data_IF_407518418146
#
_entry.id   IF_407518418146
#
_cell.length_a   1.000
_cell.length_b   1.000
_cell.length_c   1.000
_cell.angle_alpha   90.00
_cell.angle_beta   90.00
_cell.angle_gamma   90.00
#
_symmetry.space_group_name_H-M   'P 1'
#
loop_
_entity.id
_entity.type
_entity.pdbx_description
1 polymer ?
#
# COMPACT_ATOMS: atom_id res chain seq x y z
N UNK A 1 12.41 25.07 -6.43
CA UNK A 1 12.34 23.92 -7.94
C UNK A 1 12.23 22.74 -7.34
N UNK A 2 11.08 22.46 -7.06
CA UNK A 2 10.63 20.91 -6.24
C UNK A 2 9.58 20.34 -7.52
N UNK A 3 10.87 19.10 -8.36
CA UNK A 3 11.08 18.38 -8.73
C UNK A 3 9.58 17.49 -9.32
N UNK A 4 8.53 17.92 -10.24
CA UNK A 4 7.63 17.70 -10.00
C UNK A 4 7.21 16.21 -11.00
N UNK A 5 8.43 15.66 -10.83
CA UNK A 5 8.24 14.11 -11.55
C UNK A 5 7.67 12.92 -10.70
N UNK A 6 6.98 13.31 -10.22
CA UNK A 6 5.63 12.25 -9.69
C UNK A 6 4.62 11.97 -10.88
N UNK A 7 4.41 12.91 -11.22
CA UNK A 7 3.04 12.40 -12.76
C UNK A 7 3.17 12.03 -13.90
N UNK A 8 4.72 11.51 -14.17
CA UNK A 8 5.31 10.78 -15.10
C UNK A 8 4.35 9.13 -15.04
N UNK A 9 4.61 8.48 -14.21
CA UNK A 9 4.74 7.23 -14.08
C UNK A 9 3.46 6.43 -14.36
N UNK A 10 3.03 7.67 -14.93
CA UNK A 10 1.05 7.30 -15.70
C UNK A 10 0.84 6.54 -16.96
N UNK A 11 2.13 5.96 -17.88
CA UNK A 11 2.31 5.39 -18.90
C UNK A 11 0.96 3.89 -18.56
N UNK A 12 -0.04 3.88 -18.90
CA UNK A 12 -0.76 2.09 -18.48
C UNK A 12 0.23 1.10 -18.18
N UNK A 13 1.49 1.38 -18.83
CA UNK A 13 2.11 -0.01 -19.03
C UNK A 13 3.78 0.18 -18.54
N UNK A 14 4.02 0.87 -17.69
CA UNK A 14 5.77 0.92 -17.33
C UNK A 14 5.75 0.27 -15.64
N UNK A 15 6.99 -0.22 -15.92
CA UNK A 15 7.88 -0.42 -14.82
C UNK A 15 9.08 0.06 -14.66
N UNK A 16 9.65 0.63 -13.53
CA UNK A 16 10.89 0.54 -13.31
C UNK A 16 11.64 0.44 -12.03
N UNK A 17 13.13 0.17 -11.97
CA UNK A 17 14.08 -0.06 -11.12
C UNK A 17 15.04 0.87 -10.59
N UNK A 18 14.64 1.43 -9.05
CA UNK A 18 15.85 2.26 -8.59
C UNK A 18 16.36 1.55 -7.30
N UNK A 19 17.66 2.20 -7.09
CA UNK A 19 17.78 2.22 -5.79
C UNK A 19 17.86 3.55 -5.05
N UNK A 20 17.31 3.49 -4.06
CA UNK A 20 16.92 4.30 -3.08
C UNK A 20 16.67 4.08 -1.45
N UNK A 21 16.73 5.21 -0.52
CA UNK A 21 16.47 5.26 1.02
C UNK A 21 15.07 5.74 1.59
N UNK A 22 14.51 5.61 0.37
CA UNK A 22 12.89 6.37 0.57
C UNK A 22 12.71 7.16 1.11
N UNK A 23 13.64 8.45 0.89
CA UNK A 23 13.52 9.50 1.66
C UNK A 23 12.16 10.37 1.11
N UNK A 24 11.72 10.57 0.36
CA UNK A 24 9.83 10.81 -0.02
C UNK A 24 8.96 10.17 1.11
N UNK A 25 8.68 9.28 1.90
CA UNK A 25 8.29 8.61 2.85
C UNK A 25 8.51 8.76 4.15
N UNK A 26 9.77 9.80 4.40
CA UNK A 26 9.64 10.36 5.97
C UNK A 26 8.65 11.55 6.43
N UNK A 27 8.39 10.87 7.64
CA UNK A 27 7.49 11.90 8.05
C UNK A 27 5.83 11.99 8.22
N UNK A 28 5.41 12.42 6.72
CA UNK A 28 3.65 12.34 6.51
C UNK A 28 3.81 10.73 5.66
N UNK A 29 2.24 10.34 6.12
CA UNK A 29 1.64 9.32 5.27
C UNK A 29 1.82 9.43 4.10
N UNK A 30 2.12 8.64 2.64
CA UNK A 30 1.79 8.63 1.21
C UNK A 30 1.10 7.72 0.94
N UNK A 31 0.25 7.86 -0.06
CA UNK A 31 -0.72 6.71 -0.88
C UNK A 31 0.29 6.70 -2.22
N UNK A 32 0.34 5.59 -2.58
CA UNK A 32 1.07 5.13 -3.34
C UNK A 32 0.33 4.53 -4.69
N UNK A 33 0.25 5.21 -5.75
CA UNK A 33 -0.53 4.83 -6.96
C UNK A 33 -0.25 3.34 -7.95
N UNK A 34 0.87 2.55 -7.86
CA UNK A 34 1.94 1.76 -8.46
C UNK A 34 1.80 0.40 -7.18
N UNK A 35 2.08 -0.83 -7.56
CA UNK A 35 2.81 -2.01 -7.18
C UNK A 35 4.22 -1.89 -6.97
N UNK A 36 4.79 -2.24 -6.05
CA UNK A 36 6.22 -2.43 -5.99
C UNK A 36 6.55 -3.86 -4.99
N UNK A 37 7.68 -4.10 -5.15
CA UNK A 37 8.98 -5.39 -4.65
C UNK A 37 9.96 -4.63 -4.41
N UNK A 38 10.14 -4.73 -3.04
CA UNK A 38 10.99 -3.82 -2.12
C UNK A 38 12.30 -5.24 -2.03
N UNK A 39 13.32 -5.09 -1.58
CA UNK A 39 14.77 -5.48 -0.87
C UNK A 39 15.79 -4.48 -0.16
N UNK A 40 15.36 -5.07 1.08
CA UNK A 40 16.83 -4.20 1.39
C UNK A 40 18.05 -4.50 1.06
N UNK A 41 19.09 -3.43 1.00
CA UNK A 41 20.77 -3.59 0.61
C UNK A 41 21.15 -3.27 1.85
N UNK A 42 20.78 -2.57 2.43
CA UNK A 42 21.74 -1.80 3.63
C UNK A 42 20.65 -1.37 5.05
N UNK A 43 21.43 -1.17 5.68
CA UNK A 43 20.63 -0.43 7.16
C UNK A 43 19.63 -0.88 7.62
N UNK A 44 18.70 -0.42 8.27
CA UNK A 44 17.76 -0.83 8.57
C UNK A 44 16.42 -0.06 8.97
N UNK A 45 15.15 -0.06 8.87
CA UNK A 45 14.27 0.82 9.09
C UNK A 45 12.53 0.22 9.42
N UNK A 46 12.18 1.11 10.03
CA UNK A 46 10.89 1.00 10.02
C UNK A 46 10.06 1.41 9.23
N UNK A 47 9.20 0.04 8.35
CA UNK A 47 8.50 0.69 7.14
C UNK A 47 6.51 0.33 7.76
N UNK A 48 6.25 1.14 7.91
CA UNK A 48 4.74 1.23 8.02
C UNK A 48 4.05 1.66 6.80
N UNK A 49 3.14 0.18 6.73
CA UNK A 49 2.00 0.16 5.54
C UNK A 49 0.69 -0.09 6.10
N UNK A 50 -0.09 0.86 5.05
CA UNK A 50 -1.53 0.88 6.16
C UNK A 50 -1.41 1.05 7.44
N UNK A 51 -2.01 0.09 8.01
CA UNK A 51 -1.94 0.79 9.73
C UNK A 51 -0.88 -0.70 10.51
N UNK A 52 -0.14 -1.18 9.62
CA UNK A 52 0.78 -2.24 10.24
C UNK A 52 2.32 -1.87 10.15
N UNK A 53 2.84 -2.15 10.97
CA UNK A 53 4.99 -1.57 11.07
C UNK A 53 5.66 -2.90 10.84
N UNK A 54 6.64 -3.10 10.04
CA UNK A 54 7.36 -3.58 9.51
C UNK A 54 8.55 -3.16 9.77
N UNK A 55 9.73 -3.98 10.68
CA UNK A 55 11.41 -3.77 10.76
C UNK A 55 11.93 -4.51 9.47
N UNK A 56 12.62 -3.52 8.70
CA UNK A 56 13.25 -4.02 7.22
C UNK A 56 14.38 -4.06 8.31
N UNK A 57 15.12 -5.01 7.59
CA UNK A 57 16.60 -5.36 7.83
C UNK A 57 16.97 -5.59 6.47
N UNK A 58 18.43 -6.17 6.72
CA UNK A 58 18.84 -6.52 5.14
C UNK A 58 18.84 -7.31 4.27
N UNK A 59 18.22 -7.93 3.47
CA UNK A 59 17.94 -9.50 3.01
C UNK A 59 16.19 -9.38 2.91
N UNK A 60 15.62 -8.25 3.43
CA UNK A 60 13.92 -8.41 3.55
C UNK A 60 13.42 -7.91 2.61
N UNK A 61 12.43 -8.41 2.25
CA UNK A 61 11.64 -8.42 0.58
C UNK A 61 10.10 -8.25 1.24
N UNK A 62 9.82 -6.83 0.63
CA UNK A 62 8.36 -6.30 1.12
C UNK A 62 7.78 -6.20 -0.80
N UNK A 63 6.50 -6.55 -0.69
CA UNK A 63 5.54 -6.67 -1.51
C UNK A 63 4.17 -5.25 -1.01
N UNK A 64 4.22 -4.17 -1.85
CA UNK A 64 3.17 -2.78 -2.24
C UNK A 64 2.31 -3.10 -2.90
N UNK A 65 1.11 -2.41 -2.98
CA UNK A 65 0.22 -2.87 -3.87
C UNK A 65 -0.54 -1.37 -4.26
N UNK A 66 -0.81 -0.82 -5.14
CA UNK A 66 -1.40 0.52 -5.62
C UNK A 66 -2.71 0.76 -4.20
N UNK A 67 -2.49 1.73 -3.74
CA UNK A 67 -3.19 2.31 -2.90
C UNK A 67 -2.97 2.13 -1.49
N UNK A 68 -1.99 1.84 -1.21
CA UNK A 68 -0.80 1.41 0.00
C UNK A 68 -1.00 2.63 0.27
N UNK A 69 -0.98 3.20 1.75
CA UNK A 69 -0.93 3.94 2.99
C UNK A 69 0.94 3.86 3.05
N UNK A 70 2.12 4.25 2.71
CA UNK A 70 3.00 3.96 3.14
C UNK A 70 4.02 5.42 4.08
N UNK A 71 4.57 5.35 5.01
CA UNK A 71 4.99 5.71 6.01
C UNK A 71 6.50 5.12 6.51
N UNK A 72 8.11 5.92 6.10
CA UNK A 72 8.79 5.45 6.95
C UNK A 72 9.50 6.11 7.91
N UNK A 73 9.85 5.07 9.17
CA UNK A 73 10.75 5.74 10.59
C UNK A 73 12.01 5.31 10.33
N UNK A 74 13.17 6.33 10.44
CA UNK A 74 14.22 5.89 10.42
C UNK A 74 14.61 5.21 12.16
N UNK A 75 15.22 4.24 12.00
CA UNK A 75 16.29 3.91 13.17
C UNK A 75 17.42 4.53 13.46
N UNK A 76 16.75 5.90 14.29
CA UNK A 76 18.11 7.05 14.76
C UNK A 76 19.36 6.10 15.47
N UNK A 77 19.32 5.11 15.82
CA UNK A 77 20.36 4.11 16.82
C UNK A 77 21.43 3.37 15.31
N UNK A 78 20.84 3.88 14.09
CA UNK A 78 22.22 3.03 13.27
C UNK A 78 22.63 4.09 12.48
N UNK A 79 23.95 3.92 12.31
CA UNK A 79 25.08 4.96 11.57
C UNK A 79 25.49 4.38 10.08
N UNK A 80 24.99 3.65 10.08
CA UNK A 80 24.67 3.09 8.68
C UNK A 80 23.62 3.41 7.58
N UNK A 81 23.71 4.18 6.66
CA UNK A 81 22.16 4.51 5.57
C UNK A 81 21.14 3.69 5.69
N UNK A 82 19.92 3.46 5.16
CA UNK A 82 19.48 2.73 4.57
C UNK A 82 18.71 2.94 3.26
N UNK A 83 19.16 1.64 2.99
CA UNK A 83 19.05 1.69 0.73
C UNK A 83 17.84 0.08 0.68
N UNK A 84 17.58 0.89 -0.39
CA UNK A 84 16.40 -0.51 -0.53
C UNK A 84 16.57 -0.55 -2.36
N UNK A 85 16.49 -1.50 -3.04
CA UNK A 85 16.49 -2.02 -4.34
C UNK A 85 14.88 -1.80 -4.64
N UNK A 86 13.99 -1.39 -5.26
CA UNK A 86 12.64 -1.47 -5.84
C UNK A 86 12.30 -1.39 -7.05
N UNK A 87 11.35 -2.54 -7.60
CA UNK A 87 10.67 -2.67 -8.91
C UNK A 87 9.39 -2.11 -8.41
N UNK A 88 9.15 -0.80 -9.04
CA UNK A 88 7.69 -0.55 -9.23
C UNK A 88 7.75 -0.99 -10.45
N UNK A 89 5.65 -0.79 -10.35
CA UNK A 89 5.01 -1.30 -11.64
C UNK A 89 3.74 -0.80 -11.61
N UNK A 90 3.39 -0.57 -12.46
CA UNK A 90 1.79 0.05 -12.70
C UNK A 90 1.01 -1.02 -12.26
N UNK A 91 -0.21 -0.25 -11.70
CA UNK A 91 -1.23 -0.75 -11.53
C UNK A 91 -2.27 -1.73 -12.82
N UNK A 92 -1.95 -1.50 -13.70
CA UNK A 92 -2.22 -2.40 -14.91
C UNK A 92 -1.51 -4.00 -15.14
N UNK A 93 -0.35 -3.35 -15.06
CA UNK A 93 0.80 -4.66 -14.95
C UNK A 93 0.13 -5.62 -13.96
N UNK A 94 0.24 -5.26 -12.36
CA UNK A 94 -0.68 -6.02 -11.88
C UNK A 94 -1.54 -6.54 -11.87
N UNK A 95 -2.43 -6.49 -12.82
CA UNK A 95 -3.89 -6.54 -12.96
C UNK A 95 -3.74 -7.55 -14.06
N UNK A 96 -2.71 -7.46 -14.97
CA UNK A 96 -2.84 -8.57 -15.53
C UNK A 96 -1.77 -9.82 -14.97
N UNK A 97 -1.16 -9.41 -14.29
CA UNK A 97 -0.10 -10.49 -13.56
C UNK A 97 -0.84 -11.18 -12.73
N UNK A 98 -1.92 -10.69 -12.35
CA UNK A 98 -2.67 -11.41 -11.01
C UNK A 98 -3.82 -12.01 -11.95
N UNK A 99 -4.31 -12.15 -12.82
CA UNK A 99 -5.13 -12.39 -13.60
C UNK A 99 -5.67 -13.89 -13.57
N UNK A 100 -4.38 -14.78 -13.36
CA UNK A 100 -4.79 -16.16 -13.17
C UNK A 100 -4.20 -16.46 -11.70
N UNK A 101 -3.68 -15.60 -10.62
CA UNK A 101 -3.75 -15.74 -9.26
C UNK A 101 -4.65 -16.22 -9.08
N UNK A 102 -4.54 -16.89 -7.74
CA UNK A 102 -5.40 -17.85 -6.62
C UNK A 102 -5.41 -17.02 -5.85
N UNK A 103 -6.89 -16.19 -5.18
CA UNK A 103 -7.09 -15.23 -4.07
C UNK A 103 -6.14 -15.56 -3.23
N UNK A 104 -6.14 -16.66 -2.44
CA UNK A 104 -5.21 -16.92 -1.13
C UNK A 104 -3.51 -16.87 -1.41
N UNK A 105 -3.20 -16.31 -3.13
CA UNK A 105 -1.93 -15.85 -2.66
C UNK A 105 -1.37 -14.09 -2.68
N UNK A 106 -2.76 -13.73 -3.31
CA UNK A 106 -3.02 -12.38 -3.22
C UNK A 106 -3.41 -12.07 -1.32
N UNK A 107 -4.27 -12.10 -1.09
CA UNK A 107 -4.51 -12.44 0.28
C UNK A 107 -3.29 -12.50 1.47
N UNK A 108 -2.48 -13.75 0.87
CA UNK A 108 -1.09 -14.10 1.58
C UNK A 108 -0.12 -12.60 1.71
N UNK A 109 -0.15 -12.41 0.58
CA UNK A 109 0.83 -11.34 0.64
C UNK A 109 0.43 -10.02 0.64
N UNK A 110 -0.88 -10.07 0.77
CA UNK A 110 -1.19 -8.18 1.58
C UNK A 110 -1.31 -8.17 3.15
N UNK A 111 -0.87 -9.83 3.79
CA UNK A 111 -0.93 -9.86 4.91
C UNK A 111 0.33 -9.63 5.60
N UNK A 112 0.84 -10.58 4.77
CA UNK A 112 1.96 -10.80 5.35
C UNK A 112 2.56 -10.13 4.32
N UNK A 113 3.26 -9.15 4.28
CA UNK A 113 4.44 -8.21 2.68
C UNK A 113 5.45 -8.33 3.34
N UNK A 114 6.19 -8.83 4.06
CA UNK A 114 7.55 -8.40 4.35
C UNK A 114 7.95 -9.91 5.13
N UNK A 115 9.06 -10.06 3.96
CA UNK A 115 9.47 -11.56 4.19
C UNK A 115 11.13 -11.52 4.37
N UNK A 116 11.44 -11.87 5.68
CA UNK A 116 12.53 -12.28 6.45
C UNK A 116 13.13 -12.87 6.76
N UNK A 117 14.63 -13.75 6.89
CA UNK A 117 14.71 -15.06 7.05
C UNK A 117 14.76 -16.23 6.12
N UNK A 118 13.84 -15.43 5.15
CA UNK A 118 13.94 -16.89 3.97
C UNK A 118 14.71 -16.46 2.54
N UNK A 119 16.17 -17.39 3.20
CA UNK A 119 16.97 -17.19 2.06
C UNK A 119 16.63 -17.24 0.62
N UNK A 120 15.96 -18.37 0.45
CA UNK A 120 15.41 -18.72 -0.84
C UNK A 120 14.44 -17.74 -1.72
N UNK A 121 14.13 -17.10 -0.33
CA UNK A 121 13.01 -15.99 -1.57
C UNK A 121 13.54 -14.63 -1.93
N UNK A 122 14.90 -14.37 -1.04
CA UNK A 122 15.69 -13.45 -0.93
C UNK A 122 16.37 -13.39 -2.82
N UNK A 123 17.20 -15.02 -2.58
CA UNK A 123 17.46 -15.55 -3.68
C UNK A 123 17.12 -15.08 -4.78
N UNK A 124 15.38 -15.44 -4.65
CA UNK A 124 14.85 -15.17 -5.86
C UNK A 124 14.46 -14.25 -6.72
N UNK A 125 14.33 -13.17 -5.77
CA UNK A 125 14.45 -11.74 -5.58
C UNK A 125 15.68 -11.71 -6.69
N UNK A 126 16.77 -11.63 -5.72
CA UNK A 126 17.91 -11.37 -6.06
C UNK A 126 17.95 -11.63 -8.23
N UNK A 127 17.46 -12.84 -8.45
CA UNK A 127 18.11 -13.29 -10.01
C UNK A 127 17.15 -12.36 -10.50
N UNK A 128 15.50 -12.43 -10.49
CA UNK A 128 14.44 -11.41 -10.86
C UNK A 128 15.14 -9.87 -11.10
N UNK A 129 15.83 -9.24 -9.79
CA UNK A 129 16.22 -7.74 -9.59
C UNK A 129 17.41 -7.54 -10.76
N UNK A 130 18.10 -8.96 -10.96
CA UNK A 130 19.39 -8.93 -11.84
C UNK A 130 18.90 -8.99 -13.21
N UNK A 131 18.37 -10.16 -13.60
CA UNK A 131 17.80 -10.14 -14.90
C UNK A 131 17.11 -9.49 -15.55
N UNK A 132 15.83 -8.47 -14.80
CA UNK A 132 15.06 -6.95 -15.18
C UNK A 132 16.03 -5.85 -15.53
N UNK A 133 17.10 -5.96 -14.56
CA UNK A 133 18.19 -4.54 -14.70
C UNK A 133 18.87 -4.33 -16.15
N UNK A 134 19.04 -6.01 -16.72
CA UNK A 134 19.92 -6.33 -17.78
C UNK A 134 18.96 -6.02 -19.06
N UNK A 135 17.11 -5.73 -19.03
CA UNK A 135 16.51 -5.66 -19.76
C UNK A 135 16.48 -3.92 -19.43
N UNK A 136 16.46 -3.31 -18.62
CA UNK A 136 16.64 -1.93 -18.51
C UNK A 136 17.34 -0.95 -19.37
N UNK A 137 18.65 -1.52 -18.71
CA UNK A 137 20.22 -1.24 -19.47
C UNK A 137 20.53 -1.54 -21.14
N UNK A 138 19.12 -2.01 -21.53
CA UNK A 138 19.07 -2.17 -22.88
C UNK A 138 18.58 -1.13 -24.02
N UNK A 139 18.79 -0.01 -24.75
CA UNK A 139 18.34 1.41 -24.87
C UNK A 139 17.10 1.13 -25.71
N UNK A 140 17.04 0.10 -26.70
CA UNK A 140 15.82 -0.26 -27.95
C UNK A 140 15.38 -1.53 -27.15
N UNK A 141 15.23 -2.20 -25.92
CA UNK A 141 13.85 -3.22 -25.21
C UNK A 141 13.03 -2.72 -25.65
N UNK A 142 12.24 -3.05 -26.86
CA UNK A 142 10.99 -2.80 -27.30
C UNK A 142 9.68 -3.41 -26.27
N UNK A 143 9.92 -4.88 -26.02
CA UNK A 143 9.63 -5.87 -25.31
C UNK A 143 9.48 -5.79 -24.14
N UNK A 144 10.29 -4.80 -22.91
CA UNK A 144 9.96 -4.46 -21.53
C UNK A 144 9.14 -4.49 -20.74
N UNK A 145 7.61 -4.27 -21.12
CA UNK A 145 6.54 -4.39 -19.94
C UNK A 145 5.92 -6.33 -20.19
N UNK A 146 6.13 -6.89 -21.34
CA UNK A 146 5.83 -7.43 -21.67
C UNK A 146 7.00 -8.74 -20.58
N UNK A 147 8.36 -8.42 -20.89
CA UNK A 147 9.29 -9.02 -19.84
C UNK A 147 9.04 -8.87 -18.62
N UNK A 148 9.12 -7.99 -18.09
CA UNK A 148 8.37 -7.05 -16.50
C UNK A 148 6.90 -7.91 -16.24
N UNK A 149 6.12 -8.16 -17.37
CA UNK A 149 5.00 -9.00 -16.86
C UNK A 149 5.24 -10.23 -16.82
N UNK A 150 5.88 -10.52 -17.39
CA UNK A 150 6.43 -12.09 -17.37
C UNK A 150 7.08 -12.40 -15.68
N UNK A 151 8.42 -11.91 -15.56
CA UNK A 151 8.98 -11.82 -13.98
C UNK A 151 7.60 -11.72 -13.16
N UNK A 152 6.96 -10.60 -13.04
CA UNK A 152 5.58 -10.52 -12.04
C UNK A 152 4.94 -12.10 -11.62
N UNK A 153 4.41 -12.38 -13.32
CA UNK A 153 3.38 -13.77 -13.17
C UNK A 153 4.51 -14.61 -12.57
N UNK A 154 6.03 -14.83 -13.10
CA UNK A 154 6.51 -15.84 -12.23
C UNK A 154 6.82 -15.69 -11.07
N UNK A 155 7.20 -14.82 -10.46
CA UNK A 155 7.04 -14.06 -9.25
C UNK A 155 5.92 -14.59 -8.21
N UNK A 156 4.53 -14.59 -8.66
CA UNK A 156 3.74 -14.85 -8.21
C UNK A 156 3.02 -16.04 -8.00
N UNK A 157 2.95 -16.99 -9.08
CA UNK A 157 3.55 -18.61 -9.54
C UNK A 157 4.32 -19.18 -8.14
N UNK A 158 5.60 -18.69 -8.46
CA UNK A 158 6.48 -19.36 -7.63
C UNK A 158 6.54 -18.77 -6.09
N UNK A 159 5.34 -17.65 -5.59
CA UNK A 159 5.35 -17.86 -4.29
C UNK A 159 3.98 -18.59 -4.20
N UNK A 160 3.03 -18.65 -4.71
CA UNK A 160 2.24 -19.90 -4.57
C UNK A 160 2.66 -21.14 -4.50
N UNK A 161 3.59 -21.97 -5.05
CA UNK A 161 4.22 -23.22 -4.99
C UNK A 161 5.39 -22.67 -3.57
N UNK A 162 5.33 -21.92 -2.88
CA UNK A 162 6.14 -21.82 -1.64
C UNK A 162 4.95 -22.07 -0.69
N UNK A 163 3.85 -21.30 -0.44
CA UNK A 163 3.10 -20.95 0.61
C UNK A 163 2.77 -22.84 0.33
N UNK A 164 2.27 -23.51 -0.99
CA UNK A 164 1.45 -24.52 -0.80
C UNK A 164 2.92 -25.88 -0.02
N UNK A 165 4.28 -25.26 -0.46
CA UNK A 165 5.47 -26.43 0.35
C UNK A 165 5.43 -25.77 1.71
N UNK A 166 5.00 -24.91 1.95
CA UNK A 166 5.11 -24.58 3.43
C UNK A 166 3.78 -24.01 4.01
N UNK A 167 2.91 -24.99 4.10
CA UNK A 167 1.90 -24.83 5.07
C UNK A 167 1.33 -23.77 6.34
N UNK A 168 2.54 -23.99 6.78
CA UNK A 168 2.86 -22.93 8.69
C UNK A 168 2.58 -21.77 8.27
N UNK A 169 3.18 -20.86 6.97
CA UNK A 169 2.85 -19.27 6.03
C UNK A 169 1.52 -19.47 5.92
N UNK A 170 1.06 -20.28 5.84
CA UNK A 170 -0.66 -19.97 5.32
C UNK A 170 -0.92 -19.77 6.57
N UNK A 171 -2.58 -18.57 6.70
CA UNK A 171 -3.02 -17.84 7.17
C UNK A 171 -4.19 -19.01 8.20
N UNK A 172 -3.83 -19.36 9.51
CA UNK A 172 -4.77 -20.52 10.23
C UNK A 172 -6.06 -20.46 9.47
N UNK A 173 -6.25 -21.46 9.05
CA UNK A 173 -7.55 -22.21 8.02
C UNK A 173 -8.60 -21.85 7.89
N UNK A 174 -9.07 -21.57 8.94
CA UNK A 174 -10.84 -21.27 9.54
C UNK A 174 -11.28 -19.88 10.13
N UNK A 175 -10.65 -19.77 11.03
CA UNK A 175 -11.45 -18.53 11.97
C UNK A 175 -10.27 -17.67 11.39
N UNK A 176 -9.63 -17.60 10.94
CA UNK A 176 -8.19 -16.51 10.66
C UNK A 176 -9.16 -15.96 9.34
N UNK A 177 -9.29 -16.90 8.10
CA UNK A 177 -9.78 -16.77 7.02
C UNK A 177 -10.86 -16.10 7.21
N UNK A 178 -11.70 -16.20 7.80
CA UNK A 178 -13.19 -15.65 7.41
C UNK A 178 -13.29 -14.30 8.07
N UNK A 179 -12.23 -14.17 9.11
CA UNK A 179 -11.76 -12.87 9.72
C UNK A 179 -11.40 -11.86 8.74
N UNK A 180 -10.11 -12.32 8.17
CA UNK A 180 -9.70 -11.58 6.83
C UNK A 180 -10.00 -11.39 5.62
N UNK A 181 -11.20 -12.17 5.17
CA UNK A 181 -11.96 -12.12 3.92
C UNK A 181 -13.20 -10.70 4.02
N UNK A 182 -13.54 -10.65 6.12
CA UNK A 182 -14.72 -9.70 5.96
C UNK A 182 -13.44 -8.52 6.11
N UNK A 183 -12.53 -8.56 6.76
CA UNK A 183 -11.62 -7.41 6.31
C UNK A 183 -11.43 -7.12 5.48
N UNK A 184 -10.78 -7.58 5.02
CA UNK A 184 -10.40 -7.73 3.61
C UNK A 184 -11.47 -6.66 2.13
N UNK A 185 -12.81 -7.27 2.57
CA UNK A 185 -14.34 -6.59 2.06
C UNK A 185 -14.81 -5.40 2.82
N UNK A 186 -14.70 -5.35 4.18
CA UNK A 186 -14.55 -4.13 4.39
C UNK A 186 -13.55 -2.54 3.96
N UNK A 187 -12.61 -3.24 3.81
CA UNK A 187 -11.15 -2.12 3.68
C UNK A 187 -11.79 -1.61 1.78
N UNK A 188 -12.35 -2.75 0.92
CA UNK A 188 -12.87 -2.79 -0.49
C UNK A 188 -13.80 -1.64 -0.38
N UNK A 189 -14.81 -2.19 1.00
CA UNK A 189 -16.07 -0.81 0.87
C UNK A 189 -15.58 0.55 0.55
N UNK A 190 -14.95 0.41 1.94
CA UNK A 190 -14.12 1.79 2.81
C UNK A 190 -13.83 2.64 1.34
N UNK A 191 -12.76 2.01 0.70
CA UNK A 191 -12.52 2.71 -0.86
C UNK A 191 -12.63 3.04 -1.65
N UNK A 192 -14.15 2.26 -1.80
CA UNK A 192 -15.20 2.75 -2.68
C UNK A 192 -15.85 4.06 -2.57
N UNK A 193 -16.44 3.76 -0.93
CA UNK A 193 -17.74 4.71 -0.63
C UNK A 193 -16.79 5.31 1.07
N UNK A 194 -15.77 5.55 1.04
CA UNK A 194 -15.24 6.72 2.02
C UNK A 194 -15.82 8.14 1.62
N UNK A 195 -16.15 8.33 0.62
CA UNK A 195 -16.60 9.96 0.28
C UNK A 195 -17.98 9.93 0.56
N UNK A 196 -18.89 8.85 0.80
CA UNK A 196 -20.56 9.12 1.08
C UNK A 196 -20.57 8.70 2.10
N UNK A 197 -19.89 7.76 3.31
CA UNK A 197 -20.28 7.76 4.73
C UNK A 197 -18.99 7.54 5.52
N UNK A 198 -18.67 8.23 6.49
CA UNK A 198 -17.76 7.65 7.21
C UNK A 198 -18.31 7.20 8.67
N UNK A 199 -19.66 6.38 8.56
CA UNK A 199 -19.95 5.96 9.84
C UNK A 199 -19.61 4.59 9.73
N UNK A 200 -19.31 3.92 10.77
CA UNK A 200 -19.18 2.20 10.76
C UNK A 200 -20.43 1.45 10.64
N UNK A 201 -21.65 2.15 11.17
CA UNK A 201 -22.81 1.05 10.68
C UNK A 201 -22.80 0.93 9.49
N UNK A 202 -22.80 2.07 8.05
CA UNK A 202 -23.06 2.16 7.03
C UNK A 202 -22.45 0.99 6.32
N UNK A 203 -20.79 0.66 6.69
CA UNK A 203 -20.35 -0.38 6.65
C UNK A 203 -20.93 -1.74 6.48
N UNK A 204 -21.18 -2.04 8.09
CA UNK A 204 -21.22 -3.18 8.71
C UNK A 204 -22.92 -3.54 7.93
N UNK A 205 -23.65 -2.68 7.63
CA UNK A 205 -24.78 -2.48 7.37
C UNK A 205 -24.98 -3.45 5.25
N UNK A 206 -23.78 -2.80 4.73
CA UNK A 206 -23.31 -3.18 3.17
C UNK A 206 -22.79 -4.82 3.63
N UNK A 207 -21.88 -5.11 5.10
CA UNK A 207 -21.22 -6.65 5.09
C UNK A 207 -22.21 -7.25 5.85
N UNK A 208 -23.61 -7.47 5.95
CA UNK A 208 -24.77 -7.79 6.81
C UNK A 208 -24.20 -8.46 7.95
N UNK A 209 -23.52 -7.37 8.35
CA UNK A 209 -22.72 -7.43 9.86
C UNK A 209 -23.37 -6.52 11.01
N UNK A 210 -23.09 -7.21 12.41
CA UNK A 210 -23.18 -6.14 13.19
C UNK A 210 -22.48 -5.18 13.12
N UNK A 211 -22.20 -3.89 13.95
CA UNK A 211 -21.12 -2.80 14.08
C UNK A 211 -19.84 -3.06 14.79
N UNK A 212 -20.64 -3.79 16.13
CA UNK A 212 -19.69 -4.62 16.80
C UNK A 212 -18.79 -5.98 16.61
N UNK A 213 -19.29 -6.51 15.77
CA UNK A 213 -18.62 -7.69 15.14
C UNK A 213 -17.67 -7.26 14.18
N UNK A 214 -17.88 -5.99 13.18
CA UNK A 214 -16.98 -5.33 12.16
C UNK A 214 -16.17 -4.75 13.30
N UNK A 215 -16.54 -3.96 14.77
CA UNK A 215 -14.95 -3.76 15.01
C UNK A 215 -14.22 -4.89 15.67
N UNK A 216 -14.53 -5.58 16.28
CA UNK A 216 -13.97 -7.22 16.55
C UNK A 216 -12.89 -7.46 15.92
N UNK A 217 -13.18 -7.91 14.12
CA UNK A 217 -12.85 -8.09 13.21
C UNK A 217 -11.62 -7.22 12.58
N UNK A 218 -11.92 -5.60 12.70
CA UNK A 218 -11.41 -4.71 12.20
C UNK A 218 -9.51 -4.78 13.51
N UNK A 219 -10.20 -4.38 14.70
CA UNK A 219 -9.25 -4.63 15.93
C UNK A 219 -8.22 -6.13 15.95
N UNK A 220 -8.93 -7.36 15.33
CA UNK A 220 -8.43 -8.56 15.49
C UNK A 220 -7.24 -8.14 14.72
N UNK A 221 -7.43 -7.54 13.53
CA UNK A 221 -6.17 -7.39 12.34
C UNK A 221 -5.25 -6.21 12.34
N UNK A 222 -5.83 -4.79 12.78
CA UNK A 222 -4.70 -3.98 12.80
C UNK A 222 -5.06 -2.98 14.14
N UNK A 223 -5.28 -3.53 15.08
CA UNK A 223 -4.87 -3.12 16.71
C UNK A 223 -6.12 -1.84 16.46
N UNK A 224 -6.61 -1.61 15.69
CA UNK A 224 -6.96 -0.15 15.85
C UNK A 224 -9.30 -0.20 15.47
N UNK A 225 -9.72 0.72 15.68
CA UNK A 225 -11.32 0.74 15.32
C UNK A 225 -11.43 1.04 13.96
N UNK A 226 -12.60 0.77 13.57
CA UNK A 226 -13.00 0.95 12.20
C UNK A 226 -13.21 1.87 11.76
N UNK A 227 -13.39 2.99 13.08
CA UNK A 227 -13.85 4.64 12.89
C UNK A 227 -12.28 5.29 12.49
N UNK A 228 -11.46 4.92 13.15
CA UNK A 228 -10.18 5.17 13.49
C UNK A 228 -9.26 4.92 11.90
N UNK A 229 -10.03 4.51 11.37
CA UNK A 229 -9.07 3.45 10.26
C UNK A 229 -9.93 4.42 8.67
N UNK A 230 -11.19 4.74 8.56
CA UNK A 230 -12.53 5.45 8.24
C UNK A 230 -11.73 6.60 8.04
N UNK A 231 -11.57 7.50 9.39
CA UNK A 231 -10.54 8.33 9.58
C UNK A 231 -9.78 8.71 9.04
N UNK A 232 -8.44 7.99 9.29
CA UNK A 232 -7.51 8.00 8.62
C UNK A 232 -7.15 8.11 7.10
N UNK A 233 -7.72 7.18 6.65
CA UNK A 233 -8.08 6.90 5.06
C UNK A 233 -8.96 8.66 4.76
N UNK A 234 -9.83 8.89 5.27
CA UNK A 234 -10.62 10.56 4.47
C UNK A 234 -9.74 11.31 4.93
N UNK A 235 -9.21 11.34 5.56
CA UNK A 235 -8.26 12.69 5.93
C UNK A 235 -6.87 12.43 5.19
N UNK A 236 -6.52 11.42 4.81
CA UNK A 236 -5.06 10.97 3.71
C UNK A 236 -5.77 11.41 2.40
N UNK A 237 -6.83 11.18 2.20
CA UNK A 237 -7.61 11.66 0.54
C UNK A 237 -7.95 12.72 0.43
N UNK A 238 -8.08 13.85 1.61
CA UNK A 238 -8.68 15.17 1.86
C UNK A 238 -6.97 15.29 1.68
N UNK A 239 -6.30 15.45 2.68
CA UNK A 239 -5.02 15.89 2.11
C UNK A 239 -4.34 15.77 0.39
N UNK A 240 -4.55 14.80 0.28
CA UNK A 240 -3.61 14.64 -1.36
C UNK A 240 -5.27 15.77 -2.09
N UNK A 241 -6.10 15.60 -1.90
CA UNK A 241 -7.14 16.37 -2.73
C UNK A 241 -6.85 18.39 -2.85
N UNK A 242 -6.78 18.10 -1.47
CA UNK A 242 -6.46 19.61 -1.46
C UNK A 242 -5.34 20.44 -1.89
N UNK A 243 -4.29 19.23 -1.66
CA UNK A 243 -2.98 19.92 -2.86
C UNK A 243 -2.62 19.54 -4.34
N UNK A 244 -3.62 18.70 -4.72
CA UNK A 244 -4.22 18.34 -6.01
C UNK A 244 -4.41 19.41 -7.04
N UNK A 245 -5.75 20.15 -6.32
CA UNK A 245 -7.18 20.57 -6.53
C UNK A 245 -7.03 21.79 -6.47
N UNK A 246 -7.55 22.35 -7.70
CA UNK A 246 -7.86 23.90 -7.44
C UNK A 246 -9.29 24.72 -7.03
N UNK A 247 -10.00 23.26 -6.32
CA UNK A 247 -11.35 23.48 -5.92
C UNK A 247 -11.33 24.40 -4.59
N UNK A 248 -12.14 25.18 -4.31
CA UNK A 248 -12.51 26.03 -3.07
C UNK A 248 -12.87 24.90 -2.03
N UNK A 249 -12.47 25.06 -0.59
CA UNK A 249 -12.34 24.63 0.68
C UNK A 249 -14.05 23.97 0.47
N UNK A 250 -14.80 25.02 0.02
CA UNK A 250 -16.66 24.57 -0.02
C UNK A 250 -16.95 23.60 -0.97
N UNK A 251 -16.10 23.43 -2.25
CA UNK A 251 -16.65 22.04 -3.54
C UNK A 251 -15.74 20.97 -2.50
N UNK A 252 -14.80 21.11 -2.27
CA UNK A 252 -14.39 19.49 -1.36
C UNK A 252 -14.93 19.31 -0.25
N UNK A 253 -15.47 20.14 0.70
CA UNK A 253 -16.33 19.92 1.51
C UNK A 253 -17.69 18.68 0.90
N UNK A 254 -18.15 19.36 -0.37
CA UNK A 254 -19.59 19.12 -1.23
C UNK A 254 -19.25 17.53 -1.81
N UNK A 255 -18.23 17.90 -2.15
CA UNK A 255 -17.81 16.63 -2.96
C UNK A 255 -17.30 14.96 -2.08
N UNK A 256 -17.18 15.26 -0.86
CA UNK A 256 -16.92 14.55 0.79
C UNK A 256 -18.08 14.41 1.36
N UNK A 257 -19.34 14.55 0.72
CA UNK A 257 -20.25 14.56 1.29
C UNK A 257 -20.46 15.24 3.07
N UNK A 258 -20.25 16.31 3.20
CA UNK A 258 -19.75 16.79 4.45
C UNK A 258 -21.11 17.43 4.23
N UNK A 259 -21.95 17.80 5.51
CA UNK A 259 -23.08 18.19 5.71
C UNK A 259 -22.87 19.86 5.91
N UNK A 260 -21.76 20.19 6.07
CA UNK A 260 -21.85 21.86 6.53
C UNK A 260 -20.15 21.86 6.08
N UNK A 261 -19.70 22.97 5.45
CA UNK A 261 -18.39 23.53 5.71
C UNK A 261 -17.69 23.45 6.84
N UNK A 262 -18.39 23.85 7.86
CA UNK A 262 -17.98 24.35 8.92
C UNK A 262 -17.25 22.82 9.92
N UNK A 263 -18.09 21.80 9.58
CA UNK A 263 -18.23 20.58 10.08
C UNK A 263 -16.81 19.94 9.63
N UNK A 264 -16.92 20.01 8.14
CA UNK A 264 -15.07 19.61 7.31
C UNK A 264 -14.25 20.56 8.03
N UNK A 265 -14.27 21.79 8.23
CA UNK A 265 -13.04 22.43 8.99
C UNK A 265 -12.65 21.82 10.25
N UNK A 266 -14.05 21.55 11.20
CA UNK A 266 -13.27 21.29 12.60
C UNK A 266 -13.00 19.60 12.46
N UNK A 267 -13.63 18.52 11.87
CA UNK A 267 -13.15 17.04 11.23
C UNK A 267 -11.77 17.41 10.83
N UNK A 268 -11.44 18.12 9.58
CA UNK A 268 -9.96 17.93 9.30
C UNK A 268 -9.00 18.63 10.51
N UNK A 269 -9.34 19.63 11.09
CA UNK A 269 -8.61 20.23 12.01
C UNK A 269 -8.33 19.20 12.98
N UNK A 270 -9.41 18.44 13.90
CA UNK A 270 -9.17 17.91 14.79
C UNK A 270 -8.28 16.80 14.65
N UNK A 271 -7.95 16.26 13.20
CA UNK A 271 -6.94 15.01 12.88
C UNK A 271 -5.81 15.61 12.42
N UNK A 272 -5.73 17.28 11.85
CA UNK A 272 -4.35 17.33 11.14
C UNK A 272 -3.67 18.53 11.63
N UNK A 273 -4.06 18.84 12.78
CA UNK A 273 -3.37 20.39 13.25
C UNK A 273 -4.13 21.76 12.85
N UNK A 274 -4.53 21.47 11.59
CA UNK A 274 -4.11 22.74 10.69
C UNK A 274 -5.63 22.30 9.93
N UNK A 275 -6.33 24.05 9.61
CA UNK A 275 -7.47 24.19 9.41
C UNK A 275 -7.43 23.63 7.67
N UNK A 276 -8.10 23.51 6.94
CA UNK A 276 -8.23 23.11 5.46
C UNK A 276 -7.32 23.57 4.60
N UNK A 277 -7.75 25.28 4.92
CA UNK A 277 -7.31 26.66 4.15
C UNK A 277 -5.65 26.59 4.57
N UNK A 278 -5.44 26.40 5.98
CA UNK A 278 -3.84 26.20 6.56
C UNK A 278 -3.11 25.25 5.74
N UNK A 279 -3.60 24.54 5.44
CA UNK A 279 -2.85 23.17 4.83
C UNK A 279 -2.57 23.43 3.48
N UNK A 280 -3.77 24.24 2.67
CA UNK A 280 -3.18 24.66 1.68
C UNK A 280 -1.86 25.35 1.22
N UNK A 281 -1.89 26.30 2.06
CA UNK A 281 -1.23 27.37 1.95
C UNK A 281 -1.66 28.67 1.17
#
# INVERSE_FOLDING_TARGET
MIDNNYAEIVSPQTARILTTSLTEWRGEMQVINYGAILICRKGKARLQVNFNEWNLYVGAVITLFPNDVVSLKEDSSTSSPFEVEMLQYSASLLREASLQMEQTVYSSLREDRCRQDTPIVTRIIDAMFRLLKLYFEQPECQCLSPLVLLQLKSFFIGFHDYLVRNPQYRPDEVKSRRVRELFNEFMRLMERDFKLSRDVNYYADLMNITPKYLTNIVRQVTGHTPKEIIDQYVILQLKLHLHASSQSVKEVAWEYHFTDVSFFCRYFKKHTGKTPQEYRG
#
